data_IF_679890945256
#
_entry.id   IF_679890945256
#
_cell.length_a   1.000
_cell.length_b   1.000
_cell.length_c   1.000
_cell.angle_alpha   90.00
_cell.angle_beta   90.00
_cell.angle_gamma   90.00
#
_symmetry.space_group_name_H-M   'P 1'
#
loop_
_entity.id
_entity.type
_entity.pdbx_description
1 polymer ?
#
# COMPACT_ATOMS: atom_id res chain seq x y z
N UNK A 1 1.27 -5.27 -12.63
CA UNK A 1 2.12 -5.76 -11.29
C UNK A 1 1.84 -6.79 -10.20
N UNK A 2 2.51 -7.17 -9.35
CA UNK A 2 1.90 -8.35 -8.02
C UNK A 2 3.16 -8.18 -7.05
N UNK A 3 3.69 -7.35 -6.22
CA UNK A 3 4.44 -7.36 -5.50
C UNK A 3 3.95 -7.77 -4.17
N UNK A 4 4.71 -8.38 -3.16
CA UNK A 4 4.44 -8.53 -1.81
C UNK A 4 6.02 -8.39 -1.17
N UNK A 5 5.71 -7.51 -0.18
CA UNK A 5 7.01 -7.32 0.77
C UNK A 5 6.44 -7.03 2.05
N UNK A 6 7.17 -6.77 3.05
CA UNK A 6 7.34 -6.26 4.28
C UNK A 6 8.08 -4.93 4.52
N UNK A 7 7.16 -3.93 5.67
CA UNK A 7 8.36 -3.13 6.08
C UNK A 7 7.81 -2.86 7.50
N UNK A 8 8.77 -3.15 8.12
CA UNK A 8 8.17 -2.26 9.56
C UNK A 8 7.68 -4.03 10.17
N UNK A 9 6.71 -3.93 10.83
CA UNK A 9 5.56 -4.56 11.34
C UNK A 9 4.33 -5.37 10.30
N UNK A 10 4.57 -4.40 9.39
CA UNK A 10 3.63 -4.74 8.38
C UNK A 10 3.81 -5.63 7.05
N UNK A 11 2.82 -6.58 6.19
CA UNK A 11 2.98 -7.12 5.32
C UNK A 11 2.00 -6.63 4.34
N UNK A 12 2.92 -6.24 2.96
CA UNK A 12 2.18 -5.05 1.79
C UNK A 12 1.96 -5.97 0.93
N UNK A 13 0.89 -5.77 0.35
CA UNK A 13 1.16 -6.50 -1.49
C UNK A 13 0.28 -5.13 -1.84
N UNK A 14 1.07 -5.07 -3.28
CA UNK A 14 0.60 -4.48 -4.58
C UNK A 14 -0.12 -5.59 -5.54
N UNK A 15 -1.10 -5.14 -5.83
CA UNK A 15 -1.19 -5.99 -6.62
C UNK A 15 -2.49 -5.26 -7.86
N UNK A 16 -1.52 -5.07 -8.92
CA UNK A 16 -2.49 -4.52 -10.14
C UNK A 16 -3.83 -5.35 -10.86
N UNK A 17 -5.12 -4.97 -10.64
CA UNK A 17 -6.35 -5.08 -11.34
C UNK A 17 -6.92 -4.31 -12.19
N UNK A 18 -6.16 -4.26 -13.68
CA UNK A 18 -6.70 -3.88 -14.60
C UNK A 18 -6.19 -1.85 -14.75
N UNK A 19 -7.38 -0.70 -14.39
CA UNK A 19 -6.67 0.70 -14.50
C UNK A 19 -6.06 1.13 -13.02
N UNK A 20 -6.23 0.45 -11.85
CA UNK A 20 -5.10 0.70 -11.12
C UNK A 20 -5.23 -0.39 -9.78
N UNK A 21 -3.69 -0.13 -9.77
CA UNK A 21 -3.16 -0.93 -8.35
C UNK A 21 -4.03 -1.34 -7.12
N UNK A 22 -3.98 -2.34 -6.45
CA UNK A 22 -4.94 -2.34 -5.42
C UNK A 22 -3.97 -2.73 -4.25
N UNK A 23 -3.88 -2.00 -3.23
CA UNK A 23 -2.95 -2.18 -2.07
C UNK A 23 -4.07 -2.60 -0.96
N UNK A 24 -3.12 -3.68 -0.21
CA UNK A 24 -3.48 -4.79 0.81
C UNK A 24 -2.62 -4.28 1.95
N UNK A 25 -2.50 -4.10 3.02
CA UNK A 25 -1.48 -4.44 4.42
C UNK A 25 -2.04 -5.01 4.95
N UNK A 26 -1.59 -5.75 6.28
CA UNK A 26 -2.33 -6.75 7.05
C UNK A 26 -0.39 -5.86 8.17
N UNK A 27 -1.23 -6.37 9.61
CA UNK A 27 -0.32 -5.99 10.39
C UNK A 27 0.36 -7.90 10.96
N UNK A 28 1.28 -7.02 12.01
CA UNK A 28 2.25 -8.79 12.47
C UNK A 28 0.93 -9.56 12.83
N UNK A 29 -0.02 -9.44 12.98
CA UNK A 29 -0.91 -10.54 13.90
C UNK A 29 -1.46 -11.40 12.58
N UNK A 30 -1.85 -10.90 11.06
CA UNK A 30 -1.99 -11.36 9.72
C UNK A 30 -3.45 -10.57 9.93
N UNK A 31 -4.11 -9.77 10.63
CA UNK A 31 -5.29 -8.70 10.64
C UNK A 31 -4.80 -7.59 9.23
N UNK A 32 -5.92 -7.91 8.34
CA UNK A 32 -6.21 -7.15 7.44
C UNK A 32 -6.48 -5.78 7.97
N UNK A 33 -5.41 -4.71 7.90
CA UNK A 33 -6.19 -2.97 8.13
C UNK A 33 -6.24 -2.53 6.91
N UNK A 34 -5.52 -2.51 5.19
CA UNK A 34 -5.44 -1.68 4.32
C UNK A 34 -6.34 -2.50 3.45
N UNK A 35 -7.33 -2.42 2.76
CA UNK A 35 -7.84 -3.48 1.12
C UNK A 35 -8.64 -2.17 0.30
N UNK A 36 -7.55 -1.44 -0.27
CA UNK A 36 -8.33 0.07 -1.37
C UNK A 36 -7.39 -0.56 -2.81
N UNK A 37 -8.25 0.31 -3.80
CA UNK A 37 -7.54 0.49 -4.62
C UNK A 37 -6.60 1.99 -4.73
N UNK A 38 -5.25 2.19 -4.76
CA UNK A 38 -4.66 3.17 -4.53
C UNK A 38 -5.19 4.56 -5.93
N UNK A 39 -5.43 5.29 -4.97
CA UNK A 39 -5.85 6.93 -5.78
C UNK A 39 -4.83 7.69 -5.51
N UNK A 40 -3.77 7.98 -6.28
CA UNK A 40 -2.39 9.09 -6.45
C UNK A 40 -3.22 10.16 -6.89
N UNK A 41 -4.30 10.21 -7.08
CA UNK A 41 -4.74 11.74 -7.06
C UNK A 41 -5.14 12.56 -6.08
N UNK A 42 -5.29 11.98 -4.87
CA UNK A 42 -6.17 11.93 -3.46
C UNK A 42 -5.07 11.90 -2.54
N UNK A 43 -4.59 13.54 -1.81
CA UNK A 43 -3.71 13.56 -0.80
C UNK A 43 -4.19 12.64 0.56
N UNK A 44 -5.41 12.17 0.70
CA UNK A 44 -5.74 12.01 1.87
C UNK A 44 -5.50 10.36 1.71
N UNK A 45 -5.62 9.59 0.47
CA UNK A 45 -5.35 8.59 0.71
C UNK A 45 -4.06 8.13 1.47
N UNK A 46 -3.60 8.89 0.88
CA UNK A 46 -1.80 8.43 2.04
C UNK A 46 -1.79 8.72 3.12
N UNK A 47 -2.27 9.96 3.50
CA UNK A 47 -2.40 10.42 4.90
C UNK A 47 -3.22 9.04 5.82
N UNK A 48 -4.03 8.69 5.43
CA UNK A 48 -4.97 7.27 5.94
C UNK A 48 -4.48 6.16 6.06
N UNK A 49 -3.84 6.06 4.75
CA UNK A 49 -2.62 4.38 5.10
C UNK A 49 -1.51 5.15 6.48
N UNK A 50 -1.09 6.08 6.09
CA UNK A 50 0.21 6.25 7.25
C UNK A 50 -0.42 6.69 8.26
N UNK A 51 -1.58 6.95 8.90
CA UNK A 51 -2.01 6.60 9.90
C UNK A 51 -2.29 5.13 10.51
N UNK A 52 -2.96 4.15 9.88
CA UNK A 52 -3.10 2.83 10.02
C UNK A 52 -2.15 1.97 9.97
N UNK A 53 -1.28 2.11 9.15
CA UNK A 53 0.50 1.92 9.20
C UNK A 53 1.56 2.59 9.83
N UNK A 54 2.27 2.59 9.10
CA UNK A 54 3.38 3.91 8.87
C UNK A 54 3.59 4.84 7.79
N UNK A 55 4.67 5.68 8.37
CA UNK A 55 5.49 6.38 6.85
C UNK A 55 6.24 5.57 6.47
N UNK A 56 6.69 4.68 6.68
CA UNK A 56 7.68 4.02 5.78
C UNK A 56 7.12 3.15 4.73
N UNK A 57 5.95 2.46 5.67
CA UNK A 57 5.09 1.90 4.41
C UNK A 57 4.24 2.31 2.83
N UNK A 58 3.95 3.71 3.73
CA UNK A 58 3.31 5.06 2.14
C UNK A 58 4.81 5.50 1.58
N UNK A 59 6.11 5.27 2.00
CA UNK A 59 6.86 5.88 1.03
C UNK A 59 7.51 4.52 0.10
N UNK A 60 7.31 3.80 0.38
CA UNK A 60 7.87 2.19 0.15
C UNK A 60 6.77 1.96 -1.27
N UNK A 61 5.64 2.29 -0.51
CA UNK A 61 4.06 2.04 -1.80
C UNK A 61 4.49 2.91 -2.46
N UNK A 62 4.67 3.98 -2.47
CA UNK A 62 4.56 5.23 -3.53
C UNK A 62 5.73 5.28 -4.45
N UNK A 63 7.03 4.60 -4.36
CA UNK A 63 7.91 4.35 -4.48
C UNK A 63 7.99 3.16 -6.25
N UNK A 64 7.02 1.58 -5.36
CA UNK A 64 6.83 0.86 -6.31
C UNK A 64 5.75 1.40 -7.54
N UNK A 65 4.57 1.86 -6.64
CA UNK A 65 3.65 2.22 -8.37
C UNK A 65 4.16 3.21 -9.47
N UNK A 66 4.78 4.48 -8.30
CA UNK A 66 5.80 5.39 -9.35
C UNK A 66 6.94 4.74 -10.45
N UNK A 67 7.06 3.12 -10.15
CA UNK A 67 8.26 2.89 -10.74
C UNK A 67 7.34 2.13 -11.75
N UNK A 68 6.21 1.68 -11.97
CA UNK A 68 5.29 1.12 -12.90
C UNK A 68 4.85 1.87 -14.21
N UNK A 69 5.02 3.47 -13.88
CA UNK A 69 4.30 4.37 -14.80
C UNK A 69 5.54 3.99 -15.73
#
# INVERSE_FOLDING_TARGET
>A
MNTMFQVGDFFVRLRDKGDRPKLTVWNRAGSKIVSEFINIATPSFWEQIEQLTSAEVVEQVRALVQQSE
#
